data_IF_358190895813
#
_entry.id   IF_358190895813
#
_cell.length_a   1.000
_cell.length_b   1.000
_cell.length_c   1.000
_cell.angle_alpha   90.00
_cell.angle_beta   90.00
_cell.angle_gamma   90.00
#
_symmetry.space_group_name_H-M   'P 1'
#
loop_
_entity.id
_entity.type
_entity.pdbx_description
1 polymer ?
#
# COMPACT_ATOMS: atom_id res chain seq x y z
N UNK A 1 6.80 -22.24 32.89
CA UNK A 1 6.29 -22.80 32.05
C UNK A 1 6.27 -21.77 30.95
N UNK A 2 6.89 -21.69 29.56
CA UNK A 2 6.55 -20.98 28.53
C UNK A 2 5.17 -21.27 27.81
N UNK A 3 4.62 -20.23 28.01
CA UNK A 3 3.31 -20.09 27.35
C UNK A 3 3.15 -20.45 25.86
N UNK A 4 3.52 -21.82 25.03
CA UNK A 4 3.64 -22.20 23.61
C UNK A 4 2.20 -21.29 22.92
N UNK A 5 1.32 -20.55 23.00
CA UNK A 5 0.17 -19.69 22.51
C UNK A 5 0.76 -18.42 22.14
N UNK A 6 1.84 -17.67 22.42
CA UNK A 6 2.23 -16.41 21.93
C UNK A 6 2.85 -16.69 20.55
N UNK A 7 3.32 -17.68 19.93
CA UNK A 7 4.48 -17.44 18.88
C UNK A 7 3.20 -18.01 17.90
N UNK A 8 1.82 -17.87 18.17
CA UNK A 8 1.30 -18.39 16.74
C UNK A 8 0.49 -17.03 16.40
N UNK A 9 -0.06 -16.39 17.25
CA UNK A 9 -0.72 -15.23 17.23
C UNK A 9 0.33 -14.04 16.41
N UNK A 10 1.37 -14.12 16.72
CA UNK A 10 2.66 -13.18 16.04
C UNK A 10 2.96 -13.52 14.52
N UNK A 11 2.64 -14.96 14.51
CA UNK A 11 2.73 -15.58 12.94
C UNK A 11 1.30 -15.55 12.05
N UNK A 12 0.25 -14.93 12.43
CA UNK A 12 -0.92 -14.78 11.82
C UNK A 12 -1.06 -13.12 11.60
N UNK A 13 0.08 -12.14 12.74
CA UNK A 13 0.12 -10.90 12.42
C UNK A 13 0.91 -10.38 11.40
N UNK A 14 1.48 -11.34 10.89
CA UNK A 14 2.24 -10.90 9.68
C UNK A 14 1.04 -10.62 8.58
N UNK A 15 -0.28 -10.74 8.63
CA UNK A 15 -2.00 -10.57 8.01
C UNK A 15 -1.37 -9.94 7.08
N UNK A 16 -1.26 -10.25 5.62
CA UNK A 16 -1.01 -9.05 4.57
C UNK A 16 -1.63 -7.65 4.81
N UNK A 17 -0.44 -7.06 4.88
CA UNK A 17 -0.97 -5.31 4.52
C UNK A 17 -2.26 -4.77 3.95
N UNK A 18 -3.12 -4.22 4.40
CA UNK A 18 -4.39 -4.21 3.94
C UNK A 18 -4.26 -2.72 2.99
N UNK A 19 -5.99 -3.21 1.67
CA UNK A 19 -5.66 -2.28 1.22
C UNK A 19 -5.59 -0.61 1.50
N UNK A 20 -6.20 -0.15 2.57
CA UNK A 20 -5.92 0.64 3.77
C UNK A 20 -4.77 1.62 4.03
N UNK A 21 -3.99 0.29 4.91
CA UNK A 21 -2.66 0.91 4.81
C UNK A 21 -1.76 1.48 3.60
N UNK A 22 -1.74 0.48 2.85
CA UNK A 22 -1.26 0.87 1.56
C UNK A 22 -1.27 2.24 0.96
N UNK A 23 -2.82 2.34 0.85
CA UNK A 23 -3.41 3.27 0.33
C UNK A 23 -2.79 4.79 1.63
N UNK A 24 -3.14 4.73 2.78
CA UNK A 24 -2.77 5.61 3.54
C UNK A 24 -0.82 6.01 3.36
N UNK A 25 -0.50 5.00 3.39
CA UNK A 25 1.28 5.30 3.33
C UNK A 25 1.45 5.76 1.60
N UNK A 26 0.78 5.78 0.90
CA UNK A 26 0.81 6.14 -0.24
C UNK A 26 0.74 7.75 -0.72
N UNK A 27 -0.35 8.22 0.00
CA UNK A 27 -1.01 9.91 0.47
C UNK A 27 0.27 10.71 1.23
N UNK A 28 0.82 9.61 2.46
CA UNK A 28 1.81 10.34 2.91
C UNK A 28 3.26 10.48 2.29
N UNK A 29 3.72 9.95 1.42
CA UNK A 29 3.97 9.91 -0.16
C UNK A 29 4.17 10.38 -0.90
N UNK A 30 2.75 11.18 -1.62
CA UNK A 30 2.40 11.72 -2.14
C UNK A 30 2.58 13.61 -1.52
N UNK A 31 2.25 13.50 -0.37
CA UNK A 31 2.46 14.90 0.81
C UNK A 31 3.93 15.36 0.54
N UNK A 32 5.05 14.23 0.52
CA UNK A 32 6.51 14.14 0.81
C UNK A 32 7.06 14.81 -0.65
N UNK A 33 6.04 14.58 -1.76
CA UNK A 33 6.50 14.16 -2.95
C UNK A 33 7.50 13.73 -3.85
N UNK A 34 7.42 12.10 -2.77
CA UNK A 34 8.03 10.98 -3.19
C UNK A 34 7.16 10.29 -4.05
N UNK A 35 6.79 10.69 -5.64
CA UNK A 35 5.86 10.42 -6.12
C UNK A 35 6.38 8.92 -7.24
N UNK A 36 7.52 8.70 -6.66
CA UNK A 36 7.98 7.01 -7.06
C UNK A 36 7.55 6.23 -6.00
N UNK A 37 7.92 6.77 -5.10
CA UNK A 37 7.47 5.61 -3.91
C UNK A 37 5.52 5.37 -3.56
N UNK A 38 4.98 6.51 -4.10
CA UNK A 38 3.35 6.42 -3.99
C UNK A 38 2.75 5.73 -4.93
N UNK A 39 3.77 5.91 -5.81
CA UNK A 39 3.34 4.81 -7.12
C UNK A 39 3.59 3.07 -6.71
N UNK A 40 4.45 2.75 -5.96
CA UNK A 40 4.66 1.97 -5.55
C UNK A 40 3.63 1.38 -4.37
N UNK A 41 3.77 2.55 -4.02
CA UNK A 41 2.59 2.08 -2.69
C UNK A 41 0.96 2.13 -3.39
N UNK A 42 0.75 2.51 -3.72
CA UNK A 42 -0.82 2.30 -4.50
C UNK A 42 -0.81 0.83 -5.46
N UNK A 43 -0.14 1.06 -6.12
CA UNK A 43 0.15 -0.40 -7.15
C UNK A 43 -0.23 -1.78 -5.75
N UNK A 44 0.72 -1.70 -4.73
CA UNK A 44 0.61 -2.64 -3.11
C UNK A 44 -1.30 -2.70 -3.01
N UNK A 45 -1.90 -1.05 -3.03
CA UNK A 45 -3.34 -1.15 -2.39
C UNK A 45 -3.87 -1.61 -3.37
N UNK A 46 -3.86 -1.69 -5.01
CA UNK A 46 -4.31 -2.05 -5.93
C UNK A 46 -4.55 -3.61 -5.71
N UNK A 47 -3.35 -4.56 -5.38
CA UNK A 47 -3.09 -5.85 -5.23
C UNK A 47 -4.18 -6.14 -3.98
N UNK A 48 -4.17 -5.38 -3.03
CA UNK A 48 -4.62 -5.87 -1.53
C UNK A 48 -6.17 -5.23 -1.66
N UNK A 49 -6.64 -4.82 -2.76
CA UNK A 49 -8.02 -4.13 -2.99
C UNK A 49 -9.18 -5.41 -3.14
N UNK A 50 -10.39 -5.59 -1.98
CA UNK A 50 -11.24 -6.42 -2.17
C UNK A 50 -12.27 -6.47 -3.21
N UNK A 51 -12.49 -4.83 -3.20
CA UNK A 51 -13.42 -4.38 -4.06
C UNK A 51 -12.55 -3.91 -5.58
N UNK A 52 -13.43 -4.01 -6.49
CA UNK A 52 -12.80 -3.64 -7.45
C UNK A 52 -12.98 -2.24 -8.08
N UNK A 53 -13.32 -1.46 -7.77
CA UNK A 53 -13.80 0.05 -7.64
C UNK A 53 -12.26 0.40 -6.91
N UNK A 54 -12.10 0.08 -5.92
CA UNK A 54 -10.96 -0.01 -5.00
C UNK A 54 -9.42 -0.44 -5.71
N UNK A 55 -9.56 -1.47 -6.25
CA UNK A 55 -8.53 -1.78 -6.96
C UNK A 55 -8.02 -1.00 -8.45
N UNK A 56 -9.51 -0.49 -9.69
CA UNK A 56 -9.66 0.52 -9.90
C UNK A 56 -8.77 1.54 -9.73
N UNK A 57 -9.39 2.41 -9.02
CA UNK A 57 -8.99 3.92 -8.51
C UNK A 57 -7.03 3.74 -7.90
N UNK A 58 -6.91 2.59 -7.52
CA UNK A 58 -5.32 2.77 -6.70
C UNK A 58 -4.34 2.41 -8.05
N UNK A 59 -5.30 1.83 -9.13
CA UNK A 59 -3.77 1.43 -10.20
C UNK A 59 -4.14 3.18 -10.96
N UNK A 60 -5.05 3.87 -11.05
CA UNK A 60 -5.04 5.07 -11.69
C UNK A 60 -4.69 6.19 -10.84
N UNK A 61 -4.18 5.37 -9.09
CA UNK A 61 -3.49 6.51 -8.82
C UNK A 61 -2.45 6.19 -8.66
N UNK A 62 -1.58 4.81 -8.93
CA UNK A 62 -0.27 4.56 -9.59
C UNK A 62 0.23 5.23 -10.56
N UNK A 63 -0.40 5.35 -11.98
CA UNK A 63 -0.23 5.79 -13.17
C UNK A 63 -0.19 7.03 -13.20
N UNK A 64 -0.94 7.79 -12.23
CA UNK A 64 -0.53 9.13 -11.88
C UNK A 64 0.39 9.80 -11.30
N UNK A 65 0.59 8.85 -10.69
CA UNK A 65 1.94 9.08 -9.27
C UNK A 65 3.16 9.09 -10.55
N UNK A 66 3.27 8.07 -11.19
CA UNK A 66 4.33 7.37 -12.16
C UNK A 66 4.41 8.88 -13.49
N UNK A 67 3.31 8.98 -13.71
CA UNK A 67 3.22 10.68 -14.82
C UNK A 67 3.91 11.69 -14.04
N UNK A 68 3.62 11.67 -12.16
CA UNK A 68 3.79 12.96 -11.58
C UNK A 68 5.60 13.02 -11.50
N UNK A 69 6.38 11.63 -10.95
CA UNK A 69 7.87 11.27 -10.82
C UNK A 69 8.74 11.85 -11.93
N UNK A 70 8.12 11.44 -13.37
CA UNK A 70 8.76 11.84 -14.81
C UNK A 70 8.29 13.50 -14.96
N UNK A 71 7.80 13.99 -14.37
CA UNK A 71 7.93 15.77 -14.26
C UNK A 71 8.90 16.13 -13.80
N UNK A 72 9.02 15.66 -12.19
CA UNK A 72 9.68 16.35 -11.34
C UNK A 72 11.25 15.80 -11.49
N UNK A 73 11.50 15.40 -12.62
CA UNK A 73 13.08 14.85 -13.05
C UNK A 73 13.94 16.21 -13.96
#
# INVERSE_FOLDING_TARGET
MFNSNQTKETSQLTKKLSYTLYSNLAVLSEHRNDWCEAARLWKLAAQRAKRKDNNRWATLRAEFCLFKSKQTK
#
